data_IF_306041750676
#
_entry.id   IF_306041750676
#
_cell.length_a   1.000
_cell.length_b   1.000
_cell.length_c   1.000
_cell.angle_alpha   90.00
_cell.angle_beta   90.00
_cell.angle_gamma   90.00
#
_symmetry.space_group_name_H-M   'P 1'
#
loop_
_entity.id
_entity.type
_entity.pdbx_description
1 polymer ?
#
# COMPACT_ATOMS: atom_id res chain seq x y z
N UNK A 1 -13.74 -11.96 1.55
CA UNK A 1 -13.52 -13.54 1.51
C UNK A 1 -14.39 -14.20 2.41
N UNK A 2 -14.87 -13.75 3.40
CA UNK A 2 -15.43 -14.40 4.69
C UNK A 2 -16.65 -14.41 3.98
N UNK A 3 -16.97 -13.20 3.67
CA UNK A 3 -18.31 -13.04 3.45
C UNK A 3 -18.51 -13.85 2.27
N UNK A 4 -18.00 -14.10 1.49
CA UNK A 4 -18.00 -14.72 0.06
C UNK A 4 -18.24 -16.15 0.32
N UNK A 5 -17.19 -16.53 1.25
CA UNK A 5 -17.69 -17.87 1.84
C UNK A 5 -18.91 -18.16 2.21
N UNK A 6 -19.39 -17.92 3.02
CA UNK A 6 -20.49 -17.68 3.35
C UNK A 6 -21.66 -18.01 2.72
N UNK A 7 -21.63 -16.85 1.79
CA UNK A 7 -22.52 -16.56 0.30
C UNK A 7 -22.43 -18.39 -0.27
N UNK A 8 -21.24 -18.75 -0.53
CA UNK A 8 -20.94 -19.99 -1.15
C UNK A 8 -21.78 -21.15 -0.77
N UNK A 9 -21.37 -21.06 0.44
CA UNK A 9 -22.23 -22.48 1.39
C UNK A 9 -23.63 -22.47 1.20
N UNK A 10 -24.08 -21.45 0.92
CA UNK A 10 -25.69 -21.33 0.46
C UNK A 10 -26.04 -21.48 -0.47
N UNK A 11 -25.05 -22.44 -1.12
CA UNK A 11 -25.42 -22.67 -2.84
C UNK A 11 -24.46 -23.92 -2.92
N UNK A 12 -23.98 -24.46 -1.55
CA UNK A 12 -23.49 -26.04 -1.85
C UNK A 12 -22.28 -25.75 -2.31
N UNK A 13 -21.38 -24.88 -2.18
CA UNK A 13 -19.88 -24.24 -3.04
C UNK A 13 -19.44 -23.82 -1.77
N UNK A 14 -18.03 -24.07 -1.67
CA UNK A 14 -16.87 -23.53 -1.36
C UNK A 14 -15.86 -23.11 -1.61
N UNK A 15 -15.24 -21.92 -1.42
CA UNK A 15 -13.62 -21.50 -1.51
C UNK A 15 -12.79 -22.40 -1.52
N UNK A 16 -11.98 -23.32 -2.49
CA UNK A 16 -10.86 -24.07 -2.15
C UNK A 16 -9.38 -23.27 -2.22
N UNK A 17 -9.35 -22.05 -2.50
CA UNK A 17 -8.55 -20.67 -2.54
C UNK A 17 -8.99 -19.80 -1.89
N UNK A 18 -8.82 -19.19 -0.86
CA UNK A 18 -8.81 -18.08 0.07
C UNK A 18 -7.38 -17.02 0.45
N UNK A 19 -6.95 -16.83 -0.45
CA UNK A 19 -5.52 -16.06 -0.75
C UNK A 19 -5.97 -14.52 -1.20
N UNK A 20 -4.99 -13.54 -0.68
CA UNK A 20 -5.28 -12.39 -0.13
C UNK A 20 -4.88 -11.87 -1.70
N UNK A 21 -4.18 -12.52 -2.44
CA UNK A 21 -3.97 -11.86 -3.95
C UNK A 21 -5.48 -12.39 -4.91
N UNK A 22 -6.20 -13.17 -4.41
CA UNK A 22 -8.28 -13.40 -5.14
C UNK A 22 -8.71 -11.97 -4.59
N UNK A 23 -8.29 -11.49 -3.74
CA UNK A 23 -9.08 -9.75 -3.34
C UNK A 23 -8.69 -8.46 -3.84
N UNK A 24 -8.64 -7.79 -4.75
CA UNK A 24 -8.70 -6.77 -5.68
C UNK A 24 -9.56 -5.44 -5.38
N UNK A 25 -8.70 -4.18 -5.66
CA UNK A 25 -9.84 -3.35 -5.09
C UNK A 25 -10.43 -2.58 -6.25
N UNK A 26 -11.37 -2.37 -6.81
CA UNK A 26 -11.97 -1.46 -8.07
C UNK A 26 -12.67 -0.74 -7.29
N UNK A 27 -12.96 0.29 -7.89
CA UNK A 27 -13.65 1.78 -7.49
C UNK A 27 -13.97 1.66 -5.94
N UNK A 28 -13.12 1.72 -5.18
CA UNK A 28 -13.05 1.29 -3.88
C UNK A 28 -13.27 0.45 -2.76
N UNK A 29 -13.94 -0.27 -3.69
CA UNK A 29 -14.32 -1.49 -2.88
C UNK A 29 -13.77 -3.37 -3.22
N UNK A 30 -13.51 -3.93 -2.32
CA UNK A 30 -12.80 -5.14 -2.53
C UNK A 30 -13.64 -5.86 -3.50
N UNK A 31 -12.86 -6.72 -3.82
CA UNK A 31 -13.46 -7.37 -5.10
C UNK A 31 -12.65 -8.74 -4.99
N UNK A 32 -13.62 -10.13 -4.97
CA UNK A 32 -13.07 -11.30 -5.45
C UNK A 32 -13.08 -11.52 -6.87
N UNK A 33 -11.93 -11.84 -7.33
CA UNK A 33 -10.95 -11.87 -8.89
C UNK A 33 -11.30 -12.99 -9.72
N UNK A 34 -11.45 -14.07 -8.82
CA UNK A 34 -11.26 -15.68 -9.26
C UNK A 34 -12.36 -16.11 -8.73
N UNK A 35 -12.50 -16.33 -9.53
CA UNK A 35 -13.98 -17.59 -10.12
C UNK A 35 -13.94 -18.83 -9.91
N UNK A 36 -12.57 -19.43 -10.36
CA UNK A 36 -12.16 -20.72 -10.30
C UNK A 36 -11.78 -21.14 -9.06
N UNK A 37 -11.80 -19.85 -7.65
CA UNK A 37 -11.57 -20.48 -6.81
C UNK A 37 -12.49 -21.23 -5.86
N UNK A 38 -13.74 -21.71 -6.45
CA UNK A 38 -14.95 -22.56 -5.94
C UNK A 38 -14.96 -24.00 -6.05
N UNK A 39 -15.16 -24.56 -5.29
CA UNK A 39 -15.62 -26.16 -5.51
C UNK A 39 -16.87 -26.39 -4.44
N UNK A 40 -17.49 -27.72 -5.11
CA UNK A 40 -18.65 -28.02 -4.32
C UNK A 40 -18.38 -28.30 -3.20
N UNK A 41 -19.20 -28.06 -2.29
CA UNK A 41 -18.68 -28.08 -0.98
C UNK A 41 -19.22 -30.04 -0.52
N UNK A 42 -18.07 -30.91 0.27
CA UNK A 42 -18.18 -31.82 0.39
C UNK A 42 -19.03 -32.19 1.32
N UNK A 43 -20.17 -32.73 1.83
CA UNK A 43 -20.76 -32.67 3.37
C UNK A 43 -19.73 -33.51 4.09
N UNK A 44 -20.03 -33.07 5.87
CA UNK A 44 -18.88 -33.62 6.31
C UNK A 44 -17.49 -33.02 5.99
N UNK A 45 -17.16 -32.43 5.30
CA UNK A 45 -15.61 -32.07 5.19
C UNK A 45 -15.09 -30.94 5.81
N UNK A 46 -14.01 -30.29 6.70
CA UNK A 46 -13.97 -28.53 7.14
C UNK A 46 -13.51 -28.09 5.90
N UNK A 47 -13.47 -26.44 6.10
CA UNK A 47 -13.14 -25.63 4.85
C UNK A 47 -11.53 -25.94 4.58
N UNK A 48 -11.55 -26.51 3.13
CA UNK A 48 -10.10 -26.54 2.54
C UNK A 48 -9.66 -25.49 2.89
N UNK A 49 -9.55 -24.27 2.63
CA UNK A 49 -8.68 -23.28 2.28
C UNK A 49 -8.75 -22.25 3.97
N UNK A 50 -8.99 -23.03 5.13
CA UNK A 50 -9.30 -22.37 6.78
C UNK A 50 -8.11 -22.33 6.59
N UNK A 51 -6.89 -22.77 6.64
CA UNK A 51 -5.19 -22.45 6.64
C UNK A 51 -4.96 -21.44 6.10
N UNK A 52 -4.88 -21.64 4.73
CA UNK A 52 -4.70 -20.39 3.88
C UNK A 52 -5.45 -18.73 3.67
N UNK A 53 -6.71 -18.95 4.84
CA UNK A 53 -7.47 -17.57 5.29
C UNK A 53 -6.08 -17.10 6.61
N UNK A 54 -5.81 -18.01 7.11
CA UNK A 54 -5.46 -17.63 8.59
C UNK A 54 -3.98 -16.74 7.94
N UNK A 55 -2.95 -17.48 7.40
CA UNK A 55 -2.12 -17.08 6.90
C UNK A 55 -1.68 -15.90 6.16
N UNK A 56 -2.95 -15.83 5.30
CA UNK A 56 -3.24 -14.60 4.37
C UNK A 56 -3.72 -13.62 4.82
N UNK A 57 -4.89 -13.42 6.39
CA UNK A 57 -5.05 -12.28 6.10
C UNK A 57 -5.56 -12.17 7.93
N UNK A 58 -5.24 -13.70 8.68
CA UNK A 58 -5.52 -13.18 10.40
C UNK A 58 -4.29 -13.09 10.88
N UNK A 59 -3.11 -13.92 10.47
CA UNK A 59 -1.55 -13.65 10.90
C UNK A 59 -1.55 -11.99 10.60
N UNK A 60 -1.11 -11.56 9.24
CA UNK A 60 -0.66 -10.24 9.10
C UNK A 60 -1.25 -9.07 10.12
N UNK A 61 -2.60 -9.47 9.95
CA UNK A 61 -3.25 -8.52 10.70
C UNK A 61 -3.13 -8.80 12.54
N UNK A 62 -3.26 -9.74 12.75
CA UNK A 62 -2.74 -9.71 14.12
C UNK A 62 -1.46 -9.46 14.66
N UNK A 63 -0.59 -9.80 13.82
CA UNK A 63 1.39 -8.86 14.08
C UNK A 63 1.31 -7.52 13.60
N UNK A 64 0.12 -7.37 12.53
CA UNK A 64 0.51 -5.76 12.62
C UNK A 64 -0.49 -4.32 14.20
N UNK A 65 -1.53 -5.77 14.43
CA UNK A 65 -2.27 -4.96 15.92
C UNK A 65 -1.24 -5.28 16.73
N UNK A 66 -1.03 -6.32 17.28
CA UNK A 66 -0.55 -6.53 18.39
C UNK A 66 1.34 -7.12 18.50
N UNK A 67 2.09 -6.57 17.51
CA UNK A 67 3.07 -6.31 17.29
C UNK A 67 3.76 -5.25 17.28
N UNK A 68 3.81 -4.35 15.70
CA UNK A 68 4.10 -3.42 14.72
C UNK A 68 3.57 -3.91 13.46
N UNK A 69 2.96 -2.37 13.24
CA UNK A 69 2.50 -1.81 11.77
C UNK A 69 3.52 -2.61 10.72
N UNK A 70 5.04 -2.22 11.03
CA UNK A 70 5.51 -3.05 9.42
C UNK A 70 6.13 -4.36 9.51
N UNK A 71 5.27 -5.46 10.23
CA UNK A 71 5.52 -6.59 9.86
C UNK A 71 4.07 -6.57 8.88
N UNK A 72 3.00 -5.97 8.34
CA UNK A 72 2.81 -6.42 6.60
C UNK A 72 3.76 -6.89 5.75
N UNK A 73 4.91 -6.12 6.00
CA UNK A 73 6.03 -6.39 5.08
C UNK A 73 6.00 -7.88 4.73
N UNK A 74 5.94 -8.66 5.87
CA UNK A 74 6.30 -10.14 5.91
C UNK A 74 5.08 -10.77 4.72
N UNK A 75 3.70 -10.36 4.76
CA UNK A 75 2.98 -10.63 3.41
C UNK A 75 3.59 -10.65 1.96
N UNK A 76 4.59 -9.56 2.16
CA UNK A 76 5.27 -9.72 0.29
C UNK A 76 5.91 -10.60 0.63
N UNK A 77 6.98 -10.75 1.60
CA UNK A 77 8.04 -11.80 1.67
C UNK A 77 7.60 -13.48 1.54
N UNK A 78 6.52 -13.76 2.36
CA UNK A 78 5.64 -15.31 2.56
C UNK A 78 4.60 -14.72 1.17
N UNK A 79 4.58 -15.20 0.07
CA UNK A 79 3.29 -14.95 -0.83
C UNK A 79 2.51 -16.39 -0.45
N UNK A 80 2.68 -17.21 0.20
CA UNK A 80 1.70 -18.51 0.10
C UNK A 80 1.34 -18.22 1.10
N UNK A 81 1.42 -17.04 2.06
CA UNK A 81 0.74 -16.34 3.41
C UNK A 81 1.73 -16.88 5.03
N UNK A 82 1.90 -15.73 5.69
CA UNK A 82 2.64 -16.22 6.76
C UNK A 82 2.73 -17.55 7.51
N UNK A 83 3.75 -18.31 7.51
CA UNK A 83 3.67 -19.65 8.38
C UNK A 83 3.37 -19.31 10.05
N UNK A 84 1.43 -19.72 10.86
CA UNK A 84 1.59 -19.35 11.12
C UNK A 84 2.14 -20.08 12.76
N UNK A 85 3.10 -20.83 12.51
CA UNK A 85 4.21 -21.14 13.66
C UNK A 85 5.23 -20.09 13.75
N UNK A 86 5.38 -19.40 12.78
CA UNK A 86 6.18 -17.82 12.77
C UNK A 86 5.61 -16.97 13.35
N UNK A 87 4.21 -16.93 13.15
CA UNK A 87 3.03 -16.12 13.49
C UNK A 87 3.14 -15.92 15.50
N UNK A 88 2.59 -17.54 15.36
CA UNK A 88 2.33 -17.57 16.71
C UNK A 88 3.78 -17.21 18.06
N UNK A 89 4.77 -17.30 17.50
CA UNK A 89 6.36 -17.10 18.02
C UNK A 89 6.38 -15.67 18.37
N UNK A 90 6.28 -15.04 16.93
CA UNK A 90 5.99 -13.28 16.77
C UNK A 90 5.11 -12.48 17.83
N UNK A 91 4.14 -13.14 17.95
CA UNK A 91 2.86 -12.71 18.31
C UNK A 91 3.17 -12.44 20.60
N UNK A 92 2.64 -11.73 20.75
CA UNK A 92 3.12 -11.23 22.69
C UNK A 92 2.18 -12.37 23.11
N UNK A 93 2.66 -12.70 24.63
CA UNK A 93 2.15 -14.11 24.92
C UNK A 93 1.23 -14.22 25.41
N UNK A 94 0.60 -12.62 25.27
CA UNK A 94 -1.10 -12.11 26.05
C UNK A 94 -1.99 -12.65 24.81
N UNK A 95 -1.79 -12.67 23.95
CA UNK A 95 -2.35 -13.20 22.36
C UNK A 95 -3.51 -14.49 22.65
N UNK A 96 -2.10 -15.52 23.75
CA UNK A 96 -2.88 -16.64 24.19
C UNK A 96 -3.81 -16.78 24.92
N UNK A 97 -4.34 -15.30 26.05
CA UNK A 97 -5.20 -15.09 26.31
C UNK A 97 -6.90 -15.26 25.47
N UNK A 98 -6.84 -14.49 24.21
CA UNK A 98 -7.83 -14.51 23.18
C UNK A 98 -8.13 -15.41 22.65
N UNK A 99 -9.41 -16.14 23.18
CA UNK A 99 -9.63 -17.46 22.58
C UNK A 99 -9.33 -17.71 21.32
N UNK A 100 -10.08 -16.54 20.05
CA UNK A 100 -9.88 -16.91 18.83
C UNK A 100 -8.48 -16.87 17.87
N UNK A 101 -7.62 -16.13 19.00
CA UNK A 101 -5.74 -15.92 18.68
C UNK A 101 -5.27 -17.61 18.95
N UNK A 102 -5.45 -17.90 20.16
CA UNK A 102 -5.60 -19.39 20.99
C UNK A 102 -5.63 -20.31 20.35
N UNK A 103 -6.93 -20.53 18.88
CA UNK A 103 -7.42 -21.38 18.30
C UNK A 103 -7.04 -21.09 17.09
N UNK A 104 -7.03 -20.03 16.32
CA UNK A 104 -6.88 -20.30 14.92
C UNK A 104 -5.58 -19.46 14.99
N UNK A 105 -4.69 -19.61 15.54
CA UNK A 105 -2.71 -19.17 15.26
C UNK A 105 -1.83 -20.09 16.19
N UNK A 106 -2.18 -19.85 17.81
CA UNK A 106 -1.33 -20.99 18.50
C UNK A 106 -1.71 -22.16 18.28
N UNK A 107 -3.27 -22.79 18.45
CA UNK A 107 -3.60 -24.39 18.58
C UNK A 107 -2.96 -24.80 17.38
N UNK A 108 -3.32 -23.72 15.98
CA UNK A 108 -3.09 -24.76 14.75
C UNK A 108 -1.78 -24.60 14.32
N UNK A 109 -0.89 -23.70 14.71
CA UNK A 109 0.94 -23.86 14.59
C UNK A 109 1.01 -24.74 15.44
N UNK A 110 0.60 -25.68 16.49
CA UNK A 110 1.37 -26.49 17.27
C UNK A 110 0.44 -27.81 16.40
N UNK A 111 -1.16 -27.83 16.37
CA UNK A 111 -0.95 -29.15 15.77
C UNK A 111 -0.75 -29.73 14.27
N UNK A 112 -0.06 -28.59 13.57
CA UNK A 112 0.61 -28.43 12.28
C UNK A 112 1.75 -29.85 12.39
N UNK A 113 3.13 -28.80 13.68
CA UNK A 113 4.05 -29.46 13.71
C UNK A 113 3.73 -30.85 14.56
N UNK A 114 2.72 -31.25 15.21
CA UNK A 114 2.39 -32.85 15.36
C UNK A 114 2.17 -33.58 14.72
N UNK A 115 1.24 -33.41 13.76
CA UNK A 115 0.54 -34.21 12.61
C UNK A 115 1.41 -33.74 10.96
N UNK A 116 2.65 -33.06 11.23
CA UNK A 116 3.04 -33.12 9.95
C UNK A 116 3.56 -34.65 9.27
N UNK A 117 3.72 -35.62 10.77
CA UNK A 117 4.55 -36.91 9.78
C UNK A 117 3.49 -38.00 10.18
N UNK A 118 2.24 -37.65 10.77
CA UNK A 118 1.10 -38.49 10.61
C UNK A 118 -0.14 -38.55 9.54
N UNK A 119 -0.18 -39.77 9.13
CA UNK A 119 -1.61 -39.81 8.62
C UNK A 119 -3.06 -39.65 9.26
N UNK A 120 -3.79 -38.44 9.26
CA UNK A 120 -5.07 -38.44 9.89
C UNK A 120 -5.93 -38.84 9.00
N UNK A 121 -6.59 -39.62 10.01
CA UNK A 121 -7.30 -40.45 9.72
C UNK A 121 -8.95 -39.57 9.96
N UNK A 122 -9.18 -39.33 8.81
CA UNK A 122 -10.02 -38.10 8.23
C UNK A 122 -11.69 -38.49 8.08
N UNK A 123 -11.98 -40.04 8.81
CA UNK A 123 -13.54 -40.66 9.15
C UNK A 123 -13.80 -40.33 10.21
N UNK A 124 -13.41 -39.56 11.32
CA UNK A 124 -13.93 -39.41 12.55
C UNK A 124 -14.35 -37.93 13.06
N UNK A 125 -14.57 -37.26 12.07
CA UNK A 125 -15.23 -35.88 12.57
C UNK A 125 -15.69 -35.24 11.40
N UNK A 126 -17.12 -35.20 11.39
CA UNK A 126 -18.18 -34.27 10.30
C UNK A 126 -18.20 -33.10 10.85
N UNK A 127 -17.71 -32.21 9.69
CA UNK A 127 -18.61 -31.10 9.94
C UNK A 127 -19.52 -30.64 8.99
N UNK A 128 -21.05 -30.25 9.91
CA UNK A 128 -21.77 -29.79 9.61
C UNK A 128 -21.79 -28.43 9.01
N UNK A 129 -22.53 -27.81 8.12
CA UNK A 129 -22.59 -26.56 7.46
C UNK A 129 -23.41 -25.55 8.32
N UNK A 130 -23.41 -26.05 9.28
CA UNK A 130 -23.47 -25.14 11.08
C UNK A 130 -22.32 -24.96 11.56
N UNK A 131 -21.89 -25.89 11.89
CA UNK A 131 -20.19 -25.95 12.38
C UNK A 131 -19.35 -24.66 11.46
N UNK A 132 -19.29 -24.97 10.35
CA UNK A 132 -18.36 -24.57 8.95
C UNK A 132 -18.79 -22.53 9.32
N UNK A 133 -20.25 -22.30 9.24
CA UNK A 133 -21.22 -20.78 9.48
C UNK A 133 -20.31 -20.63 10.75
N UNK A 134 -20.75 -21.56 11.99
CA UNK A 134 -19.80 -21.26 13.55
C UNK A 134 -18.45 -20.71 13.10
N UNK A 135 -17.71 -21.24 12.55
CA UNK A 135 -16.16 -21.44 12.44
C UNK A 135 -15.88 -19.90 11.31
N UNK A 136 -16.81 -19.80 10.68
CA UNK A 136 -16.67 -18.42 9.86
C UNK A 136 -16.82 -16.79 10.28
N UNK A 137 -17.65 -17.35 11.35
CA UNK A 137 -18.88 -16.27 11.88
C UNK A 137 -17.58 -15.95 13.35
N UNK A 138 -16.97 -16.50 13.71
CA UNK A 138 -15.66 -16.25 14.78
C UNK A 138 -14.79 -15.79 13.90
N UNK A 139 -14.57 -16.82 13.19
CA UNK A 139 -13.01 -15.23 12.42
C UNK A 139 -13.44 -14.20 11.97
N UNK A 140 -14.78 -13.95 11.38
CA UNK A 140 -15.19 -12.88 11.00
C UNK A 140 -15.27 -11.83 12.39
N UNK A 141 -15.42 -12.33 13.27
CA UNK A 141 -15.33 -11.58 14.58
C UNK A 141 -14.44 -11.19 14.91
N UNK A 142 -13.67 -12.15 15.04
CA UNK A 142 -12.20 -11.69 15.45
C UNK A 142 -11.31 -10.95 14.83
N UNK A 143 -11.78 -10.66 13.37
CA UNK A 143 -11.23 -9.71 12.30
C UNK A 143 -11.64 -8.25 12.85
N UNK A 144 -12.94 -8.24 12.89
CA UNK A 144 -13.66 -7.03 13.14
C UNK A 144 -13.26 -6.42 14.42
N UNK A 145 -13.07 -7.62 15.48
CA UNK A 145 -12.38 -7.05 16.73
C UNK A 145 -11.02 -6.73 16.77
N UNK A 146 -9.84 -6.61 15.70
CA UNK A 146 -8.48 -6.16 15.35
C UNK A 146 -8.91 -4.76 15.23
N UNK A 147 -8.43 -3.58 15.79
CA UNK A 147 -8.00 -2.39 15.92
C UNK A 147 -6.57 -2.00 16.20
N UNK A 148 -6.89 -0.70 15.17
CA UNK A 148 -5.02 -0.46 14.90
C UNK A 148 -4.60 0.77 16.48
N UNK A 149 -3.71 0.25 16.86
CA UNK A 149 -3.31 1.11 17.75
C UNK A 149 -3.22 2.51 17.70
N UNK A 150 -3.61 3.28 18.97
CA UNK A 150 -3.59 4.64 18.89
C UNK A 150 -2.27 4.60 18.57
N UNK A 151 -1.64 4.97 17.42
CA UNK A 151 -0.05 5.68 17.21
C UNK A 151 -0.51 7.13 16.21
N UNK A 152 0.31 7.93 16.85
CA UNK A 152 0.63 9.32 16.52
C UNK A 152 1.97 9.13 15.51
N UNK A 153 2.08 9.53 14.11
CA UNK A 153 3.19 9.77 13.49
C UNK A 153 3.24 11.22 13.37
N UNK A 154 4.80 11.72 13.24
CA UNK A 154 5.27 12.66 12.93
C UNK A 154 4.11 13.08 11.24
N UNK A 155 3.72 12.52 10.46
CA UNK A 155 3.29 12.76 9.09
C UNK A 155 1.76 12.79 9.21
N UNK A 156 0.97 12.25 10.01
CA UNK A 156 -0.24 12.61 10.27
C UNK A 156 -1.31 13.46 10.44
N UNK A 157 0.05 14.74 10.98
CA UNK A 157 -1.04 16.06 10.99
C UNK A 157 0.36 16.80 9.97
N UNK A 158 0.90 16.76 9.13
CA UNK A 158 1.61 17.12 8.23
C UNK A 158 0.51 18.68 7.50
N UNK A 159 -0.35 18.42 7.26
CA UNK A 159 -1.30 19.36 6.59
C UNK A 159 -1.17 20.43 7.58
N UNK A 160 -1.24 20.19 8.76
CA UNK A 160 -1.89 21.30 10.04
C UNK A 160 -0.14 22.00 10.08
N UNK A 161 0.65 21.34 9.73
CA UNK A 161 1.92 22.01 10.49
C UNK A 161 3.22 22.24 8.95
N UNK A 162 1.92 22.84 7.64
CA UNK A 162 2.81 23.09 6.10
C UNK A 162 3.36 24.77 6.51
N UNK A 163 4.62 24.90 5.96
CA UNK A 163 5.19 25.52 5.60
C UNK A 163 4.99 27.13 4.72
N UNK A 164 3.32 26.43 4.03
CA UNK A 164 2.77 27.11 3.16
C UNK A 164 1.62 28.65 3.67
N UNK A 165 1.76 29.07 3.55
CA UNK A 165 0.14 30.34 3.68
C UNK A 165 -0.69 29.79 2.96
N UNK A 166 -2.06 29.93 3.68
CA UNK A 166 -3.22 29.66 3.05
C UNK A 166 -3.31 29.54 1.35
N UNK A 167 -2.84 31.38 1.24
CA UNK A 167 -2.39 31.79 -0.49
C UNK A 167 -2.08 30.85 -1.56
N UNK A 168 -0.49 30.18 -0.73
CA UNK A 168 0.58 29.04 -1.43
C UNK A 168 0.09 28.23 -1.48
N UNK A 169 -1.06 28.03 -0.92
CA UNK A 169 -1.27 25.89 -0.95
C UNK A 169 -2.58 26.18 -1.82
N UNK A 170 -3.30 27.24 -1.68
CA UNK A 170 -4.41 27.44 -2.97
C UNK A 170 -3.86 27.38 -4.50
N UNK A 171 -3.04 28.08 -4.68
CA UNK A 171 -2.10 28.58 -5.50
C UNK A 171 -1.85 26.91 -6.03
N UNK A 172 -0.49 26.37 -5.59
CA UNK A 172 -0.30 24.98 -5.52
C UNK A 172 -1.48 24.05 -5.85
N UNK A 173 -2.65 24.07 -5.57
CA UNK A 173 -3.69 23.34 -5.85
C UNK A 173 -3.97 24.22 -7.08
N UNK A 174 -4.20 24.75 -7.41
CA UNK A 174 -5.15 25.60 -8.95
C UNK A 174 -4.00 25.32 -9.94
N UNK A 175 -2.48 25.11 -9.52
CA UNK A 175 -1.64 24.98 -10.56
C UNK A 175 -1.70 23.53 -11.18
N UNK A 176 -1.49 22.32 -10.05
CA UNK A 176 -1.49 21.31 -10.13
C UNK A 176 -2.83 20.50 -11.16
N UNK A 177 -4.03 21.38 -10.69
CA UNK A 177 -5.44 21.05 -11.11
C UNK A 177 -5.24 21.23 -13.20
N UNK A 178 -4.83 22.32 -13.27
CA UNK A 178 -4.46 22.83 -14.56
C UNK A 178 -3.65 21.75 -15.37
N UNK A 179 -2.29 21.30 -14.51
CA UNK A 179 -1.57 20.68 -15.35
C UNK A 179 -1.87 19.05 -15.07
N UNK A 180 -2.33 18.42 -14.18
CA UNK A 180 -3.34 17.51 -14.65
C UNK A 180 -4.20 17.41 -15.72
N UNK A 181 -4.84 18.47 -16.14
CA UNK A 181 -5.93 19.10 -17.51
C UNK A 181 -5.55 19.07 -18.41
N UNK A 182 -3.99 19.55 -18.68
CA UNK A 182 -3.35 19.77 -19.83
C UNK A 182 -2.53 18.29 -19.98
N UNK A 183 -2.38 17.53 -19.09
CA UNK A 183 -1.73 15.69 -19.36
C UNK A 183 -2.74 15.09 -19.90
N UNK A 184 -4.09 15.25 -20.25
CA UNK A 184 -5.55 14.07 -20.25
C UNK A 184 -5.31 13.16 -19.68
N UNK A 185 -4.37 12.97 -18.29
CA UNK A 185 -4.28 12.31 -17.89
C UNK A 185 -5.87 10.80 -17.86
N UNK A 186 -5.15 9.81 -17.60
CA UNK A 186 -6.61 8.50 -17.17
C UNK A 186 -6.41 8.01 -16.19
N UNK A 187 -4.74 7.78 -15.83
CA UNK A 187 -4.15 7.58 -14.23
C UNK A 187 -2.99 8.62 -13.91
N UNK A 188 -2.85 8.40 -12.80
CA UNK A 188 -2.00 9.47 -11.45
C UNK A 188 -1.47 7.78 -10.71
N UNK A 189 -0.11 8.50 -10.45
CA UNK A 189 0.82 7.80 -9.31
C UNK A 189 0.71 8.70 -8.28
N UNK A 190 0.49 9.15 -7.13
CA UNK A 190 0.81 10.41 -6.20
C UNK A 190 1.88 9.71 -5.30
N UNK A 191 2.87 9.73 -5.37
CA UNK A 191 4.41 9.23 -4.63
C UNK A 191 4.42 10.51 -3.56
N UNK A 192 4.35 9.57 -2.21
CA UNK A 192 4.57 10.67 -0.80
C UNK A 192 3.03 10.92 -0.70
N UNK A 193 1.87 10.40 -1.08
CA UNK A 193 1.01 11.34 -0.81
C UNK A 193 0.36 11.65 0.16
N UNK A 194 0.85 11.05 1.64
CA UNK A 194 0.61 11.52 2.89
C UNK A 194 -0.83 11.09 2.96
N UNK A 195 -2.01 11.75 3.29
CA UNK A 195 -3.29 11.25 3.69
C UNK A 195 -4.34 11.46 2.37
N UNK A 196 -3.18 11.77 0.85
CA UNK A 196 -4.12 11.79 0.10
C UNK A 196 -4.44 13.06 -0.50
N UNK A 197 -4.75 14.47 -0.03
CA UNK A 197 -4.51 15.58 -0.44
C UNK A 197 -4.71 16.57 -2.23
N UNK A 198 -3.28 16.00 -2.32
CA UNK A 198 -3.22 16.08 -3.55
C UNK A 198 -3.60 14.99 -4.75
N UNK A 199 -3.69 14.23 -4.30
CA UNK A 199 -4.58 12.83 -4.66
C UNK A 199 -5.85 13.13 -4.85
N UNK A 200 -6.59 13.61 -4.76
CA UNK A 200 -7.77 13.90 -4.77
C UNK A 200 -8.42 15.24 -5.92
N UNK A 201 -7.15 15.52 -6.07
CA UNK A 201 -6.86 16.99 -7.16
C UNK A 201 -7.54 15.83 -8.80
N UNK A 202 -6.72 14.77 -8.55
CA UNK A 202 -7.06 13.65 -10.06
C UNK A 202 -8.14 12.98 -9.88
N UNK A 203 -8.31 12.36 -8.67
CA UNK A 203 -9.52 11.07 -8.18
C UNK A 203 -11.13 11.95 -8.68
N UNK A 204 -10.93 13.35 -8.31
CA UNK A 204 -12.26 13.94 -8.28
C UNK A 204 -12.43 14.49 -9.68
N UNK A 205 -11.69 14.65 -10.76
CA UNK A 205 -11.33 14.52 -12.18
C UNK A 205 -11.79 12.95 -12.88
N UNK A 206 -12.12 12.25 -11.94
CA UNK A 206 -12.41 11.32 -12.74
C UNK A 206 -11.19 10.40 -13.42
N UNK A 207 -10.22 10.81 -12.82
CA UNK A 207 -8.62 9.81 -13.28
C UNK A 207 -8.57 9.10 -12.31
N UNK A 208 -8.03 7.68 -12.63
CA UNK A 208 -7.80 6.81 -11.85
C UNK A 208 -6.08 6.89 -10.97
N UNK A 209 -6.88 7.46 -9.56
CA UNK A 209 -5.10 7.91 -8.62
C UNK A 209 -5.03 6.88 -7.96
N UNK A 210 -3.85 6.28 -7.50
CA UNK A 210 -3.03 5.43 -6.69
C UNK A 210 -2.15 6.31 -6.06
N UNK A 211 -2.05 6.82 -4.45
CA UNK A 211 -2.34 7.25 -3.90
C UNK A 211 -0.66 6.38 -2.62
N UNK A 212 0.66 6.56 -2.74
CA UNK A 212 1.48 5.97 -2.26
C UNK A 212 2.14 6.98 -1.04
N UNK A 213 2.40 5.90 0.30
CA UNK A 213 2.93 6.47 1.19
C UNK A 213 3.91 5.26 1.87
N UNK A 214 5.15 5.94 2.41
CA UNK A 214 5.58 5.05 3.47
C UNK A 214 5.10 5.05 4.94
N UNK A 215 4.30 5.90 5.49
CA UNK A 215 3.31 5.93 6.39
C UNK A 215 2.44 5.24 6.47
N UNK A 216 2.33 4.13 7.47
CA UNK A 216 0.78 3.04 7.43
C UNK A 216 0.14 3.88 7.83
N UNK A 217 0.32 4.53 8.82
CA UNK A 217 -1.20 5.57 9.67
C UNK A 217 -1.48 7.08 8.66
N UNK A 218 -0.70 7.19 7.77
CA UNK A 218 -1.17 8.38 6.60
C UNK A 218 -2.39 7.59 5.73
N UNK A 219 -1.51 6.58 5.38
CA UNK A 219 -2.22 5.48 4.51
C UNK A 219 -3.39 5.26 4.86
N UNK A 220 -3.78 4.69 6.24
CA UNK A 220 -5.06 4.50 6.99
C UNK A 220 -5.61 5.35 7.15
N UNK A 221 -5.28 6.64 7.18
CA UNK A 221 -6.14 7.73 7.47
C UNK A 221 -6.91 8.43 5.74
N UNK A 222 -6.10 8.27 4.79
CA UNK A 222 -6.52 8.59 3.55
C UNK A 222 -7.68 7.50 2.89
N UNK A 223 -7.54 5.98 3.59
CA UNK A 223 -8.42 5.34 3.33
C UNK A 223 -9.75 4.94 4.13
N UNK A 224 -9.59 5.64 5.52
CA UNK A 224 -10.89 5.72 6.34
C UNK A 224 -11.92 6.91 5.45
N UNK A 225 -10.92 8.57 4.88
CA UNK A 225 -11.90 9.35 4.04
C UNK A 225 -12.12 8.85 2.90
N UNK A 226 -11.06 8.18 1.88
CA UNK A 226 -12.31 7.27 0.79
C UNK A 226 -13.05 6.15 0.90
N UNK A 227 -13.60 5.73 2.08
CA UNK A 227 -14.44 4.99 2.12
C UNK A 227 -15.60 5.72 2.71
N UNK A 228 -15.36 6.85 4.18
CA UNK A 228 -16.52 7.84 4.56
C UNK A 228 -16.86 8.77 3.59
N UNK A 229 -16.19 8.86 2.42
CA UNK A 229 -16.69 10.27 1.34
C UNK A 229 -16.98 9.16 0.40
N UNK A 230 -17.05 7.64 0.36
CA UNK A 230 -17.53 6.79 -1.13
C UNK A 230 -16.79 7.63 -2.38
N UNK A 231 -15.99 7.87 -2.16
CA UNK A 231 -14.37 7.75 -2.95
C UNK A 231 -13.70 6.69 -4.22
N UNK A 232 -14.62 6.84 -5.73
CA UNK A 232 -14.46 5.63 -6.41
C UNK A 232 -13.24 5.54 -6.96
N UNK A 233 -12.49 6.64 -7.71
CA UNK A 233 -10.67 6.85 -8.13
C UNK A 233 -9.55 7.29 -7.39
N UNK A 234 -9.74 6.57 -6.36
CA UNK A 234 -8.60 6.72 -5.57
C UNK A 234 -8.15 5.44 -5.00
N UNK A 235 -6.95 4.97 -4.86
CA UNK A 235 -6.55 3.72 -3.95
C UNK A 235 -5.33 3.79 -3.57
N UNK A 236 -5.27 4.10 -2.17
CA UNK A 236 -4.40 4.32 -1.13
C UNK A 236 -3.58 3.19 -0.74
N UNK A 237 -2.09 3.11 -0.62
CA UNK A 237 -1.38 2.06 -0.90
C UNK A 237 -0.06 2.39 -0.23
N UNK A 238 0.66 1.29 1.11
CA UNK A 238 1.47 1.60 1.12
C UNK A 238 2.88 0.97 0.16
N UNK A 239 3.62 1.93 0.35
CA UNK A 239 4.91 1.98 -0.90
C UNK A 239 6.21 2.62 -0.18
N UNK A 240 7.61 2.19 -0.09
CA UNK A 240 8.72 2.37 0.49
C UNK A 240 9.21 2.50 -0.74
N UNK A 241 9.43 4.04 -1.61
CA UNK A 241 9.70 4.19 -2.83
C UNK A 241 11.43 3.72 -2.80
N UNK A 242 12.19 3.63 -1.25
CA UNK A 242 13.56 3.07 -1.73
C UNK A 242 13.38 1.44 -1.63
N UNK A 243 12.94 0.90 -1.36
CA UNK A 243 12.36 -0.40 -1.25
C UNK A 243 11.16 -1.25 -1.90
N UNK A 244 10.79 -0.97 -3.07
CA UNK A 244 9.50 -0.84 -3.73
C UNK A 244 9.29 -2.47 -3.72
N UNK A 245 7.83 -2.93 -4.23
CA UNK A 245 7.60 -4.17 -4.72
C UNK A 245 8.55 -4.66 -6.04
N UNK A 246 9.47 -5.96 -6.00
CA UNK A 246 10.00 -6.35 -6.57
C UNK A 246 8.86 -7.63 -7.39
N UNK A 247 9.37 -7.95 -8.37
CA UNK A 247 8.77 -9.21 -8.76
C UNK A 247 8.98 -10.54 -7.74
N UNK A 248 8.02 -11.27 -8.03
CA UNK A 248 7.76 -12.15 -6.86
C UNK A 248 7.54 -13.70 -7.51
N UNK A 249 7.48 -14.69 -6.52
CA UNK A 249 6.77 -16.09 -6.82
C UNK A 249 8.05 -16.72 -7.58
N UNK A 250 7.54 -17.62 -8.50
CA UNK A 250 8.29 -18.76 -9.40
C UNK A 250 8.74 -17.56 -10.74
N UNK A 251 10.08 -17.98 -10.42
CA UNK A 251 11.17 -17.54 -11.77
C UNK A 251 11.12 -15.47 -11.91
N UNK A 252 10.14 -15.69 -10.24
CA UNK A 252 10.02 -13.89 -10.41
C UNK A 252 8.72 -13.46 -11.32
N UNK A 253 7.86 -14.15 -11.84
CA UNK A 253 6.94 -13.64 -13.10
C UNK A 253 5.26 -14.02 -12.17
N UNK A 254 5.64 -14.63 -11.02
CA UNK A 254 4.04 -14.85 -10.52
C UNK A 254 3.37 -13.49 -9.90
N UNK A 255 4.09 -12.51 -9.65
CA UNK A 255 3.56 -10.94 -8.86
C UNK A 255 4.61 -9.85 -9.52
N UNK A 256 3.77 -9.17 -10.38
CA UNK A 256 4.91 -8.26 -10.82
C UNK A 256 5.26 -6.40 -10.19
N UNK A 257 6.18 -6.14 -10.42
CA UNK A 257 7.19 -5.13 -9.65
C UNK A 257 6.17 -4.03 -9.41
N UNK A 258 6.52 -3.40 -8.64
CA UNK A 258 6.37 -1.68 -8.92
C UNK A 258 6.06 -1.10 -10.62
N UNK A 259 7.38 -0.89 -10.87
CA UNK A 259 7.47 -0.45 -12.39
C UNK A 259 7.01 -1.37 -13.24
N UNK A 260 7.10 -2.85 -13.32
CA UNK A 260 6.43 -3.56 -14.03
C UNK A 260 4.61 -2.93 -14.35
N UNK A 261 3.93 -2.50 -13.40
CA UNK A 261 2.41 -1.93 -13.18
C UNK A 261 2.81 -0.80 -13.52
N UNK A 262 3.36 0.36 -13.87
CA UNK A 262 3.29 1.09 -14.91
C UNK A 262 3.67 1.13 -16.46
N UNK A 263 3.87 2.35 -17.15
CA UNK A 263 3.89 3.38 -16.35
C UNK A 263 2.54 3.88 -16.27
N UNK A 264 2.67 5.07 -14.97
CA UNK A 264 1.41 5.69 -15.01
C UNK A 264 1.45 6.82 -16.00
N UNK A 265 0.27 7.21 -16.72
CA UNK A 265 0.27 9.01 -17.02
C UNK A 265 1.24 9.92 -16.67
N UNK A 266 0.57 9.89 -15.15
CA UNK A 266 1.43 11.28 -14.84
C UNK A 266 2.05 10.72 -13.21
N UNK A 267 3.21 10.49 -13.17
CA UNK A 267 3.36 10.91 -11.20
C UNK A 267 3.31 11.69 -11.18
N UNK A 268 3.07 12.17 -9.76
CA UNK A 268 3.21 13.45 -8.74
C UNK A 268 3.99 12.95 -7.64
N UNK A 269 5.37 13.80 -7.51
CA UNK A 269 6.25 13.82 -6.37
C UNK A 269 6.45 15.17 -5.98
N UNK A 270 5.28 15.26 -4.79
CA UNK A 270 5.24 16.88 -3.76
C UNK A 270 6.12 16.60 -2.64
N UNK A 271 6.32 17.48 -2.45
CA UNK A 271 7.39 17.42 -0.81
C UNK A 271 8.27 16.52 -0.95
N UNK A 272 8.59 15.79 -1.93
CA UNK A 272 9.00 14.01 -1.37
C UNK A 272 10.73 13.96 -1.68
N UNK A 273 11.56 15.12 -3.02
CA UNK A 273 12.56 15.16 -3.50
C UNK A 273 13.92 15.01 -2.50
N UNK A 274 13.90 15.77 -1.43
CA UNK A 274 14.33 16.21 -0.42
C UNK A 274 14.26 14.75 0.33
N UNK A 275 13.57 13.83 0.59
CA UNK A 275 13.70 13.19 1.35
C UNK A 275 14.30 11.55 0.80
N UNK A 276 14.57 11.57 -0.40
CA UNK A 276 15.16 10.92 -1.07
C UNK A 276 16.10 11.03 -1.78
N UNK A 277 16.81 11.87 -1.98
CA UNK A 277 18.38 12.86 -2.03
C UNK A 277 18.72 13.01 -0.87
N UNK A 278 18.16 13.32 0.33
CA UNK A 278 18.76 13.94 1.66
C UNK A 278 18.50 12.27 2.10
N UNK A 279 17.08 12.36 3.28
CA UNK A 279 17.47 11.14 3.93
C UNK A 279 18.13 9.88 3.51
N UNK A 280 17.23 9.23 2.45
CA UNK A 280 18.02 8.36 1.97
C UNK A 280 19.51 8.34 0.80
N UNK A 281 20.33 9.49 0.58
CA UNK A 281 21.32 9.28 -0.08
C UNK A 281 20.86 9.23 -1.21
N UNK A 282 19.87 9.56 -2.29
CA UNK A 282 20.28 8.93 -3.87
C UNK A 282 20.53 9.84 -4.62
N UNK A 283 20.87 9.73 -5.83
CA UNK A 283 21.74 11.03 -6.60
C UNK A 283 20.00 11.22 -7.41
N UNK A 284 20.04 12.47 -7.44
CA UNK A 284 18.76 13.08 -8.50
C UNK A 284 18.66 11.98 -9.90
N UNK A 285 20.00 12.02 -10.30
CA UNK A 285 19.85 10.90 -11.82
C UNK A 285 19.60 10.19 -11.13
N UNK A 286 19.64 9.26 -10.60
CA UNK A 286 18.80 7.98 -10.51
C UNK A 286 17.65 7.99 -9.79
N UNK A 287 17.09 9.42 -9.20
CA UNK A 287 15.58 9.09 -9.06
C UNK A 287 14.64 9.74 -10.07
N UNK A 288 15.58 10.69 -11.00
CA UNK A 288 15.11 11.22 -12.39
C UNK A 288 14.89 9.45 -13.25
N UNK A 289 15.81 8.78 -13.16
CA UNK A 289 15.88 7.62 -14.10
C UNK A 289 14.74 6.94 -13.50
N UNK A 290 14.35 6.22 -12.04
CA UNK A 290 13.34 5.84 -11.84
C UNK A 290 11.94 6.44 -12.10
N UNK A 291 11.67 7.81 -11.71
CA UNK A 291 10.30 7.80 -12.12
C UNK A 291 10.28 8.02 -13.60
N UNK A 292 11.27 7.91 -14.31
CA UNK A 292 11.03 7.78 -15.84
C UNK A 292 10.33 6.77 -16.58
N UNK A 293 10.48 5.27 -15.57
CA UNK A 293 9.94 4.14 -15.79
C UNK A 293 8.80 4.14 -14.88
N UNK A 294 8.76 4.75 -13.90
CA UNK A 294 7.25 4.93 -13.58
C UNK A 294 6.20 5.69 -14.39
N UNK A 295 6.44 6.46 -14.83
CA UNK A 295 4.96 7.58 -15.71
C UNK A 295 5.75 8.50 -16.96
N UNK A 296 4.48 9.07 -17.36
CA UNK A 296 4.88 9.91 -18.70
C UNK A 296 4.86 11.37 -19.11
N UNK A 297 4.28 11.36 -17.22
CA UNK A 297 4.53 13.07 -16.81
C UNK A 297 5.05 12.83 -15.72
N UNK A 298 5.72 14.32 -15.50
CA UNK A 298 6.03 14.19 -13.91
C UNK A 298 6.00 15.73 -13.20
N UNK A 299 4.83 15.85 -12.59
CA UNK A 299 4.85 16.61 -11.33
C UNK A 299 5.38 16.89 -10.23
N UNK A 300 6.68 17.81 -10.25
CA UNK A 300 7.80 17.40 -9.22
C UNK A 300 7.47 18.86 -8.04
N UNK A 301 7.99 18.49 -7.07
CA UNK A 301 8.43 20.12 -6.32
C UNK A 301 9.78 19.71 -6.23
N UNK A 302 10.65 20.92 -6.17
CA UNK A 302 12.08 20.99 -5.69
C UNK A 302 11.95 21.84 -4.69
N UNK A 303 12.32 21.36 -3.50
CA UNK A 303 12.20 21.69 -2.22
C UNK A 303 13.51 22.38 -1.97
N UNK A 304 14.40 23.54 -1.73
CA UNK A 304 15.67 23.78 -1.76
C UNK A 304 16.16 23.90 -0.49
N UNK A 305 17.84 23.87 -0.08
CA UNK A 305 18.07 23.90 1.02
C UNK A 305 17.80 24.77 2.20
N UNK A 306 17.68 25.99 1.71
CA UNK A 306 17.02 26.80 2.26
C UNK A 306 15.79 27.07 2.71
N UNK A 307 15.27 25.75 2.60
CA UNK A 307 13.76 25.69 3.16
C UNK A 307 13.79 25.15 5.09
N UNK A 308 12.89 25.08 5.53
CA UNK A 308 12.79 24.93 7.04
C UNK A 308 12.85 23.08 7.13
N UNK A 309 12.17 22.64 5.96
CA UNK A 309 11.81 21.24 6.52
C UNK A 309 13.39 20.73 5.66
N UNK A 310 14.34 21.16 4.86
CA UNK A 310 15.45 20.37 4.44
C UNK A 310 16.43 21.25 5.54
N UNK A 311 16.29 21.86 5.96
CA UNK A 311 17.64 22.38 7.06
C UNK A 311 17.19 21.84 8.42
N UNK A 312 15.61 21.03 8.96
CA UNK A 312 15.75 20.18 9.99
C UNK A 312 16.47 19.17 9.44
N UNK A 313 16.08 18.42 8.44
CA UNK A 313 16.61 17.20 7.61
C UNK A 313 18.27 17.07 7.71
N UNK A 314 18.96 18.31 7.88
CA UNK A 314 20.75 18.72 7.59
C UNK A 314 21.17 18.81 9.03
N UNK A 315 20.22 19.40 9.76
CA UNK A 315 20.80 19.92 11.54
C UNK A 315 20.80 18.37 12.47
N UNK A 316 20.43 17.35 12.03
CA UNK A 316 20.61 15.80 12.47
C UNK A 316 22.13 15.07 12.00
N UNK A 317 22.87 15.79 10.57
CA UNK A 317 23.77 15.22 10.19
C UNK A 317 24.82 15.97 9.22
N UNK A 318 25.49 15.63 8.84
CA UNK A 318 26.47 16.60 8.38
C UNK A 318 26.25 16.50 7.04
N UNK A 319 26.00 17.72 6.28
CA UNK A 319 25.69 18.44 5.27
C UNK A 319 26.92 17.94 4.34
N UNK A 320 26.43 16.93 3.08
CA UNK A 320 27.98 15.73 2.30
C UNK A 320 27.25 16.57 1.50
N UNK A 321 25.79 16.99 0.64
CA UNK A 321 24.80 17.35 -0.26
C UNK A 321 25.39 18.57 -0.97
N UNK A 322 26.42 18.52 -1.55
CA UNK A 322 27.18 19.79 -2.52
C UNK A 322 26.33 19.57 -3.86
N UNK A 323 25.95 18.80 -4.50
CA UNK A 323 25.22 18.93 -5.55
C UNK A 323 23.73 19.09 -4.96
N UNK A 324 23.04 18.90 -3.92
CA UNK A 324 21.91 19.36 -3.84
C UNK A 324 21.40 20.87 -4.10
N UNK A 325 21.35 21.02 -5.35
CA UNK A 325 21.25 22.57 -5.83
C UNK A 325 20.03 22.40 -7.02
N UNK A 326 19.40 23.14 -7.24
CA UNK A 326 18.71 23.61 -8.15
C UNK A 326 18.93 23.34 -9.78
N UNK A 327 20.24 23.85 -9.94
CA UNK A 327 20.86 23.39 -11.37
C UNK A 327 21.04 22.15 -11.27
N UNK A 328 21.57 21.29 -10.54
CA UNK A 328 21.80 19.79 -10.62
C UNK A 328 20.72 18.88 -10.16
N UNK A 329 19.00 19.30 -9.59
CA UNK A 329 18.03 18.97 -10.16
C UNK A 329 17.93 19.11 -11.59
N UNK A 330 17.71 20.16 -12.20
CA UNK A 330 17.46 20.15 -13.30
C UNK A 330 18.13 19.71 -14.49
N UNK A 331 19.47 19.64 -14.55
CA UNK A 331 20.46 19.04 -15.26
C UNK A 331 19.94 17.23 -15.24
N UNK A 332 20.05 16.81 -14.07
CA UNK A 332 19.60 15.18 -13.75
C UNK A 332 18.42 15.20 -14.26
N UNK A 333 17.37 16.09 -13.94
CA UNK A 333 16.15 15.73 -14.95
C UNK A 333 15.75 15.28 -16.11
N UNK A 334 16.16 17.00 -16.89
CA UNK A 334 16.76 16.61 -18.48
C UNK A 334 17.47 16.00 -19.16
N UNK A 335 17.67 15.00 -18.33
CA UNK A 335 18.45 13.49 -19.22
C UNK A 335 17.33 12.63 -19.63
N UNK A 336 16.18 12.55 -18.91
CA UNK A 336 15.22 11.94 -19.31
C UNK A 336 13.85 12.33 -19.39
N UNK A 337 13.85 13.63 -18.96
CA UNK A 337 12.47 14.57 -19.39
C UNK A 337 12.46 15.75 -19.77
N UNK A 338 11.57 16.39 -20.63
CA UNK A 338 11.41 17.39 -21.25
C UNK A 338 10.72 18.73 -19.90
N UNK A 339 11.38 19.67 -19.80
CA UNK A 339 10.84 20.62 -18.44
C UNK A 339 9.67 21.63 -19.43
N UNK A 340 8.48 21.56 -18.55
CA UNK A 340 7.24 21.94 -20.20
C UNK A 340 6.91 23.12 -19.10
N UNK A 341 6.67 22.83 -18.21
CA UNK A 341 6.49 24.56 -17.35
C UNK A 341 7.61 24.55 -15.46
N UNK A 342 7.83 25.33 -15.35
CA UNK A 342 8.58 25.88 -14.47
C UNK A 342 7.78 27.06 -13.53
N UNK A 343 7.44 26.57 -12.31
CA UNK A 343 6.92 27.63 -11.27
C UNK A 343 7.46 27.72 -9.93
N UNK A 344 8.14 29.14 -9.58
CA UNK A 344 7.75 29.42 -8.03
C UNK A 344 6.84 29.33 -7.31
N UNK A 345 6.96 28.77 -6.22
CA UNK A 345 5.50 28.92 -5.24
C UNK A 345 5.40 29.96 -4.74
N UNK A 346 4.13 30.83 -4.89
CA UNK A 346 4.67 32.73 -4.28
C UNK A 346 4.46 31.82 -2.46
N UNK A 347 5.20 32.84 -1.92
CA UNK A 347 5.23 33.49 -0.48
C UNK A 347 6.40 31.62 -0.47
N UNK A 348 6.74 31.20 -1.10
CA UNK A 348 7.72 29.75 -0.55
C UNK A 348 8.64 30.19 -1.64
N UNK A 349 10.24 29.34 -0.77
CA UNK A 349 11.21 28.84 -1.47
C UNK A 349 11.20 27.96 -2.81
N UNK A 350 9.73 27.15 -2.83
CA UNK A 350 9.63 25.68 -3.23
C UNK A 350 9.75 26.20 -4.89
N UNK A 351 9.76 25.03 -5.80
CA UNK A 351 9.62 25.52 -7.37
C UNK A 351 8.85 24.33 -7.70
N UNK A 352 7.43 24.41 -8.41
CA UNK A 352 7.22 23.56 -9.25
C UNK A 352 7.76 23.08 -10.44
N UNK A 353 7.52 21.87 -11.05
CA UNK A 353 7.74 21.38 -12.36
C UNK A 353 7.11 20.57 -12.94
N UNK A 354 6.15 21.01 -14.07
CA UNK A 354 5.40 19.79 -14.68
C UNK A 354 7.12 19.89 -16.22
N UNK A 355 6.81 18.07 -16.40
CA UNK A 355 7.80 17.51 -17.19
C UNK A 355 7.14 16.34 -17.74
N UNK A 356 8.10 16.37 -19.21
CA UNK A 356 7.17 15.29 -20.20
C UNK A 356 8.51 14.51 -20.22
N UNK A 357 8.17 12.68 -20.07
CA UNK A 357 9.33 11.76 -20.17
C UNK A 357 9.55 12.13 -22.23
N UNK A 358 10.51 11.83 -22.04
CA UNK A 358 11.45 11.65 -23.40
C UNK A 358 11.20 10.28 -24.13
N UNK A 359 11.16 9.52 -23.36
CA UNK A 359 10.38 8.28 -23.67
C UNK A 359 9.31 7.57 -23.88
N UNK A 360 8.44 8.62 -23.61
CA UNK A 360 6.99 8.71 -23.56
C UNK A 360 6.40 7.67 -24.82
N UNK A 361 5.83 6.86 -24.87
CA UNK A 361 5.26 6.16 -26.49
C UNK A 361 3.95 6.92 -26.24
N UNK A 362 3.41 7.84 -27.13
CA UNK A 362 2.33 8.47 -27.24
C UNK A 362 1.44 7.08 -27.40
N UNK A 363 0.35 6.67 -26.28
CA UNK A 363 -0.70 5.70 -26.85
C UNK A 363 -1.65 6.03 -27.69
#
# INVERSE_FOLDING_TARGET
TLKIQKIALDFDMSLKDASAFNIQFYKGQAVLIDTLSFELHKKGQPWVAYKQFCQHFLAPLSLMVYKDLKLNQLSRLFIDGIPLDLASRLLPKKTKLKFSLLTHIHLHAHSQKHFANKQIDKSKKQFSKKTLLALIDNLESTVKNLSLPKLQTEWEKYYTFTNYSDTAFINKQKKIQKWLNKTKAQSVWDLGANTGLFSRLASQQNINTVSFDIDLLAVEKNYQDQIKNKEKNILPLFCDLTNPSPNLGWAHEERDSLQKRGPADVIMALALIHHLAISNNLPFYNIAEYFAKLGNWLIIEFVPKNDSKVQKLLSTRQDIFTKYTEDDFEKSFSIFFDIQEKISINKSVRILYLMKNKNSHEK
#
